data_IF_610460404534
#
_entry.id   IF_610460404534
#
_cell.length_a   1.000
_cell.length_b   1.000
_cell.length_c   1.000
_cell.angle_alpha   90.00
_cell.angle_beta   90.00
_cell.angle_gamma   90.00
#
_symmetry.space_group_name_H-M   'P 1'
#
loop_
_entity.id
_entity.type
_entity.pdbx_description
1 polymer ?
#
# COMPACT_ATOMS: atom_id res chain seq x y z
N UNK A 1 -17.84 -22.89 11.42
CA UNK A 1 -17.53 -23.89 10.79
C UNK A 1 -15.86 -22.60 10.03
N UNK A 2 -14.62 -23.80 10.64
CA UNK A 2 -13.69 -23.28 10.23
C UNK A 2 -13.70 -23.21 8.44
N UNK A 3 -13.00 -22.30 7.75
CA UNK A 3 -12.48 -22.53 6.47
C UNK A 3 -11.40 -22.30 6.25
N UNK A 4 -10.88 -23.42 5.57
CA UNK A 4 -9.04 -23.43 5.45
C UNK A 4 -9.26 -22.26 3.95
N UNK A 5 -7.61 -22.08 3.76
CA UNK A 5 -7.44 -21.91 2.73
C UNK A 5 -5.98 -22.16 2.57
N UNK A 6 -5.65 -23.29 1.34
CA UNK A 6 -4.26 -23.37 0.60
C UNK A 6 -3.94 -22.46 -0.35
N UNK A 7 -2.59 -22.34 0.28
CA UNK A 7 -1.80 -21.45 -1.12
C UNK A 7 -0.53 -22.36 -1.53
N UNK A 8 -0.47 -22.53 -2.76
CA UNK A 8 0.85 -23.31 -3.28
C UNK A 8 2.08 -22.26 -4.14
N UNK A 9 2.83 -22.71 -3.38
CA UNK A 9 4.05 -21.75 -3.91
C UNK A 9 5.18 -22.41 -4.46
N UNK A 10 6.27 -21.88 -5.21
CA UNK A 10 7.48 -22.31 -5.05
C UNK A 10 8.60 -22.29 -3.67
N UNK A 11 9.40 -23.52 -3.55
CA UNK A 11 9.78 -23.75 -2.28
C UNK A 11 10.49 -22.18 -1.95
N UNK A 12 11.27 -21.58 -2.78
CA UNK A 12 12.07 -20.00 -2.79
C UNK A 12 11.02 -19.31 -2.06
N UNK A 13 9.97 -19.22 -2.73
CA UNK A 13 8.67 -17.91 -2.12
C UNK A 13 8.18 -18.01 -1.31
N UNK A 14 8.26 -19.80 -0.65
CA UNK A 14 7.40 -19.85 0.64
C UNK A 14 8.31 -19.45 1.83
N UNK A 15 9.87 -19.62 1.25
CA UNK A 15 11.07 -19.16 2.49
C UNK A 15 10.69 -18.12 2.96
N UNK A 16 10.72 -17.35 1.66
CA UNK A 16 10.90 -15.69 1.55
C UNK A 16 9.65 -15.13 2.42
N UNK A 17 8.25 -15.82 2.03
CA UNK A 17 6.89 -15.50 2.44
C UNK A 17 7.03 -15.27 4.32
N UNK A 18 7.86 -16.41 4.41
CA UNK A 18 7.63 -16.91 5.97
C UNK A 18 8.41 -16.11 6.66
N UNK A 19 9.91 -15.72 5.87
CA UNK A 19 10.92 -14.81 6.37
C UNK A 19 10.42 -13.70 6.63
N UNK A 20 9.50 -13.11 5.70
CA UNK A 20 8.95 -11.46 5.67
C UNK A 20 7.87 -11.40 6.73
N UNK A 21 6.81 -11.96 7.14
CA UNK A 21 6.12 -12.50 7.76
C UNK A 21 6.99 -11.88 9.51
N UNK A 22 8.03 -12.88 10.00
CA UNK A 22 8.75 -13.01 10.74
C UNK A 22 9.77 -11.61 11.30
N UNK A 23 10.06 -11.48 10.17
CA UNK A 23 10.94 -9.92 9.85
C UNK A 23 9.86 -8.73 10.60
N UNK A 24 8.70 -8.60 10.15
CA UNK A 24 7.88 -7.72 10.53
C UNK A 24 7.20 -7.93 11.46
N UNK A 25 7.37 -8.86 12.53
CA UNK A 25 7.03 -9.13 13.79
C UNK A 25 5.64 -9.99 13.86
N UNK A 26 5.30 -10.66 12.74
CA UNK A 26 3.72 -11.27 12.89
C UNK A 26 3.69 -12.58 13.59
N UNK A 27 3.01 -13.10 14.44
CA UNK A 27 2.93 -14.15 14.84
C UNK A 27 3.04 -15.86 14.04
N UNK A 28 2.22 -15.42 12.79
CA UNK A 28 1.95 -15.78 12.26
C UNK A 28 1.90 -15.98 10.31
N UNK A 29 2.00 -16.62 9.56
CA UNK A 29 1.71 -16.15 8.23
C UNK A 29 0.50 -16.08 8.02
N UNK A 30 -0.66 -16.27 8.08
CA UNK A 30 -1.85 -16.17 8.34
C UNK A 30 -2.15 -14.77 8.82
N UNK A 31 -1.60 -14.32 10.47
CA UNK A 31 -2.18 -12.77 10.65
C UNK A 31 -1.62 -12.04 9.61
N UNK A 32 -0.02 -12.32 8.66
CA UNK A 32 0.37 -11.53 7.83
C UNK A 32 -0.46 -11.18 6.58
N UNK A 33 -0.60 -12.67 6.18
CA UNK A 33 -1.71 -12.85 4.86
C UNK A 33 -2.99 -11.65 4.94
N UNK A 34 -3.29 -11.59 6.55
CA UNK A 34 -4.85 -10.93 6.50
C UNK A 34 -4.43 -9.38 6.48
N UNK A 35 -3.40 -8.71 7.43
CA UNK A 35 -2.83 -8.10 7.14
C UNK A 35 -2.68 -7.56 6.00
N UNK A 36 -2.18 -8.23 4.88
CA UNK A 36 -1.78 -7.55 3.48
C UNK A 36 -3.10 -7.44 3.05
N UNK A 37 -4.36 -8.39 2.89
CA UNK A 37 -5.68 -8.28 2.54
C UNK A 37 -6.55 -6.93 3.14
N UNK A 38 -6.15 -6.84 4.28
CA UNK A 38 -6.76 -5.95 4.49
C UNK A 38 -5.76 -4.12 4.14
N UNK A 39 -4.42 -4.27 4.10
CA UNK A 39 -3.85 -3.30 3.82
C UNK A 39 -4.28 -3.23 2.18
N UNK A 40 -4.80 -3.80 1.05
CA UNK A 40 -5.05 -3.40 -0.25
C UNK A 40 -6.59 -3.17 -0.47
N UNK A 41 -7.10 -3.09 0.71
CA UNK A 41 -8.56 -2.33 0.52
C UNK A 41 -8.49 -0.79 0.75
N UNK A 42 -7.26 -0.53 1.76
CA UNK A 42 -7.15 0.64 1.57
C UNK A 42 -6.22 1.26 0.89
N UNK A 43 -5.29 0.62 0.18
CA UNK A 43 -5.05 1.20 -1.28
C UNK A 43 -6.01 1.89 -2.16
N UNK A 44 -5.42 3.33 -2.76
CA UNK A 44 -6.26 3.97 -3.30
C UNK A 44 -5.62 2.76 -4.88
N UNK A 45 -6.90 2.97 -5.84
CA UNK A 45 -7.18 2.20 -6.83
C UNK A 45 -6.13 2.78 -8.23
N UNK A 46 -5.57 2.14 -9.10
CA UNK A 46 -4.48 3.10 -9.88
C UNK A 46 -5.57 3.91 -10.90
N UNK A 47 -6.81 3.50 -10.95
CA UNK A 47 -7.96 4.58 -11.53
C UNK A 47 -7.92 5.74 -10.45
N UNK A 48 -8.13 5.90 -9.73
CA UNK A 48 -8.42 7.05 -8.69
C UNK A 48 -6.80 7.93 -9.20
N UNK A 49 -5.92 7.18 -8.58
CA UNK A 49 -4.07 7.99 -8.54
C UNK A 49 -3.75 8.28 -9.61
N UNK A 50 -4.05 7.69 -10.81
CA UNK A 50 -4.11 8.59 -12.06
C UNK A 50 -5.28 9.62 -12.35
N UNK A 51 -6.30 9.86 -12.08
CA UNK A 51 -7.49 10.92 -11.90
C UNK A 51 -6.61 11.85 -10.73
N UNK A 52 -6.41 12.03 -9.72
CA UNK A 52 -5.36 12.71 -8.63
C UNK A 52 -4.51 13.52 -9.60
N UNK A 53 -3.56 12.74 -10.06
CA UNK A 53 -2.42 13.12 -11.06
C UNK A 53 -2.69 14.10 -11.80
N UNK A 54 -3.75 13.87 -12.93
CA UNK A 54 -4.31 15.18 -14.05
C UNK A 54 -5.28 15.91 -13.20
N UNK A 55 -5.77 15.98 -12.36
CA UNK A 55 -6.22 17.28 -11.22
C UNK A 55 -5.08 17.89 -10.76
N UNK A 56 -3.78 17.33 -10.04
CA UNK A 56 -2.94 18.17 -9.60
C UNK A 56 -2.15 18.59 -10.38
N UNK A 57 -2.06 18.35 -11.43
CA UNK A 57 -1.25 18.61 -13.04
C UNK A 57 -2.32 20.23 -13.39
N UNK A 58 -3.34 19.64 -13.33
CA UNK A 58 -4.66 21.22 -13.96
C UNK A 58 -4.02 22.28 -13.12
N UNK A 59 -4.14 22.47 -11.10
CA UNK A 59 -4.53 22.52 -10.81
C UNK A 59 -2.90 23.36 -10.41
N UNK A 60 -2.41 23.11 -10.93
CA UNK A 60 -0.55 23.99 -11.12
C UNK A 60 -0.70 24.72 -12.10
N UNK A 61 -1.23 24.04 -13.43
CA UNK A 61 -1.10 24.77 -14.55
C UNK A 61 -2.28 26.31 -14.42
N UNK A 62 -3.00 25.78 -13.52
CA UNK A 62 -3.83 26.98 -13.14
C UNK A 62 -3.60 27.82 -12.23
N UNK A 63 -2.08 27.28 -11.31
CA UNK A 63 -1.89 28.83 -10.56
C UNK A 63 -2.50 28.58 -9.27
N UNK A 64 -3.05 27.28 -8.98
CA UNK A 64 -3.89 26.99 -7.81
C UNK A 64 -2.44 26.79 -6.65
N UNK A 65 -1.56 26.31 -6.95
CA UNK A 65 -0.39 25.93 -6.58
C UNK A 65 0.22 27.19 -5.53
N UNK A 66 0.46 27.17 -4.25
CA UNK A 66 1.54 28.22 -3.74
C UNK A 66 2.92 27.51 -4.20
N UNK A 67 3.67 28.80 -3.99
CA UNK A 67 4.91 28.15 -3.60
C UNK A 67 5.84 28.90 -2.53
N UNK A 68 5.78 27.62 -1.53
CA UNK A 68 6.06 27.75 -0.35
C UNK A 68 7.96 27.76 -0.29
N UNK A 69 8.72 28.88 0.73
CA UNK A 69 9.76 28.58 0.51
C UNK A 69 10.18 27.98 1.35
N UNK A 70 9.80 26.98 2.45
CA UNK A 70 9.46 26.21 3.63
C UNK A 70 8.21 25.44 3.95
N UNK A 71 8.84 24.32 4.64
CA UNK A 71 7.77 23.64 5.52
C UNK A 71 6.83 24.44 5.96
N UNK A 72 7.61 25.60 6.91
CA UNK A 72 7.04 26.25 7.96
C UNK A 72 5.95 27.52 7.53
N UNK A 73 6.66 27.47 5.98
CA UNK A 73 5.44 28.85 4.67
C UNK A 73 4.18 27.99 4.74
N UNK A 74 3.87 26.80 4.77
CA UNK A 74 3.20 25.69 4.02
C UNK A 74 2.27 25.62 5.01
N UNK A 75 2.28 25.38 6.28
CA UNK A 75 1.47 24.63 7.57
C UNK A 75 1.20 25.72 8.55
#
# INVERSE_FOLDING_TARGET
MRQVLSLSFAEKTTKEVKSLAKRRGFASLSSYIKYLVELDKDLISETDLLDSIKEARREYREGKSIKAKSIAELL
#
